data_IF_153730720869
#
_entry.id   IF_153730720869
#
_cell.length_a   1.000
_cell.length_b   1.000
_cell.length_c   1.000
_cell.angle_alpha   90.00
_cell.angle_beta   90.00
_cell.angle_gamma   90.00
#
_symmetry.space_group_name_H-M   'P 1'
#
loop_
_entity.id
_entity.type
_entity.pdbx_description
1 polymer ?
#
# COMPACT_ATOMS: atom_id res chain seq x y z
N UNK A 1 26.92 -41.00 6.54
CA UNK A 1 26.93 -40.08 5.19
C UNK A 1 25.15 -38.75 5.61
N UNK A 2 26.09 -37.47 5.78
CA UNK A 2 25.59 -36.23 6.51
C UNK A 2 25.38 -35.65 5.51
N UNK A 3 24.11 -35.92 4.53
CA UNK A 3 23.78 -35.39 3.65
C UNK A 3 23.23 -33.50 3.99
N UNK A 4 23.84 -32.75 3.53
CA UNK A 4 23.69 -31.37 3.38
C UNK A 4 22.39 -31.18 2.76
N UNK A 5 21.12 -30.66 3.98
CA UNK A 5 20.19 -30.32 3.44
C UNK A 5 20.21 -28.46 3.25
N UNK A 6 20.94 -28.10 1.32
CA UNK A 6 20.55 -27.00 1.07
C UNK A 6 19.61 -26.43 1.70
N UNK A 7 19.72 -24.91 1.99
CA UNK A 7 18.80 -24.20 2.44
C UNK A 7 18.28 -23.75 0.40
N UNK A 8 16.84 -24.12 -0.09
CA UNK A 8 16.56 -23.55 -0.91
C UNK A 8 15.66 -21.90 -0.98
N UNK A 9 16.47 -21.41 -0.06
CA UNK A 9 15.98 -19.63 0.31
C UNK A 9 16.56 -19.15 -0.68
N UNK A 10 16.66 -19.26 -2.39
CA UNK A 10 17.51 -18.53 -3.19
C UNK A 10 16.74 -17.37 -3.30
N UNK A 11 17.22 -16.68 -4.69
CA UNK A 11 17.56 -14.64 -4.64
C UNK A 11 15.78 -15.21 -5.72
N UNK A 12 15.63 -15.99 -6.34
CA UNK A 12 13.42 -16.41 -6.79
C UNK A 12 12.99 -16.02 -5.44
N UNK A 13 12.65 -16.33 -4.49
CA UNK A 13 11.96 -16.00 -3.71
C UNK A 13 11.84 -15.11 -2.86
N UNK A 14 12.82 -14.11 -3.05
CA UNK A 14 12.70 -12.60 -2.67
C UNK A 14 12.42 -11.92 -3.99
N UNK A 15 12.61 -12.29 -5.30
CA UNK A 15 12.02 -11.62 -6.21
C UNK A 15 10.78 -12.06 -6.52
N UNK A 16 9.90 -12.82 -6.53
CA UNK A 16 8.48 -13.41 -5.97
C UNK A 16 8.55 -12.56 -4.00
N UNK A 17 7.80 -12.24 -3.84
CA UNK A 17 7.70 -12.13 -2.09
C UNK A 17 7.68 -10.52 -2.54
N UNK A 18 8.71 -9.65 -2.79
CA UNK A 18 8.75 -8.26 -3.67
C UNK A 18 8.05 -8.19 -4.59
N UNK A 19 7.93 -8.64 -6.08
CA UNK A 19 7.06 -8.48 -6.20
C UNK A 19 5.34 -8.62 -5.79
N UNK A 20 5.01 -9.82 -5.07
CA UNK A 20 4.04 -9.35 -4.48
C UNK A 20 3.77 -8.43 -3.26
N UNK A 21 4.22 -7.70 -2.73
CA UNK A 21 4.64 -7.03 -1.57
C UNK A 21 4.33 -5.11 -2.43
N UNK A 22 5.16 -5.46 -3.37
CA UNK A 22 4.54 -4.22 -4.59
C UNK A 22 3.74 -4.23 -5.54
N UNK A 23 3.25 -5.41 -5.42
CA UNK A 23 1.71 -5.42 -6.10
C UNK A 23 0.22 -5.40 -4.95
N UNK A 24 0.67 -5.98 -3.66
CA UNK A 24 -0.42 -4.97 -2.54
C UNK A 24 -0.35 -3.02 -2.82
N UNK A 25 1.28 -2.49 -2.73
CA UNK A 25 1.06 -1.60 -2.46
C UNK A 25 0.81 -0.86 -3.70
N UNK A 26 0.47 -1.58 -5.21
CA UNK A 26 -0.02 -0.92 -6.00
C UNK A 26 -1.74 -1.09 -6.14
N UNK A 27 -2.03 -2.14 -5.24
CA UNK A 27 -3.40 -2.63 -5.05
C UNK A 27 -4.28 -1.93 -4.26
N UNK A 28 -3.53 -1.49 -2.49
CA UNK A 28 -4.24 -0.32 -1.86
C UNK A 28 -4.32 1.12 -2.43
N UNK A 29 -3.45 1.57 -3.48
CA UNK A 29 -3.54 3.04 -3.95
C UNK A 29 -4.84 2.92 -5.06
N UNK A 30 -4.95 1.48 -5.85
CA UNK A 30 -5.71 1.63 -6.76
C UNK A 30 -7.28 1.43 -5.98
N UNK A 31 -7.26 0.64 -4.87
CA UNK A 31 -8.59 0.59 -4.32
C UNK A 31 -9.23 1.78 -3.70
N UNK A 32 -8.08 2.54 -3.19
CA UNK A 32 -8.55 4.03 -2.45
C UNK A 32 -8.99 4.74 -3.66
N UNK A 33 -8.52 4.79 -4.70
CA UNK A 33 -8.67 6.13 -5.63
C UNK A 33 -10.51 5.61 -6.34
N UNK A 34 -10.14 4.15 -6.60
CA UNK A 34 -11.41 3.14 -7.02
C UNK A 34 -12.53 3.63 -6.28
N UNK A 35 -12.45 4.26 -4.68
CA UNK A 35 -13.63 3.91 -3.84
C UNK A 35 -13.79 5.72 -3.81
N UNK A 36 -12.72 6.44 -3.56
CA UNK A 36 -12.90 8.29 -4.03
C UNK A 36 -13.09 8.83 -4.92
N UNK A 37 -13.02 8.28 -5.92
CA UNK A 37 -13.00 8.91 -7.42
C UNK A 37 -15.10 9.17 -7.53
N UNK A 38 -15.83 7.81 -7.36
CA UNK A 38 -17.12 8.32 -7.56
C UNK A 38 -17.86 8.70 -6.39
N UNK A 39 -17.03 9.40 -5.02
CA UNK A 39 -17.49 10.13 -4.09
C UNK A 39 -17.62 11.68 -4.45
N UNK A 40 -18.82 12.33 -3.79
CA UNK A 40 -18.45 13.59 -3.74
C UNK A 40 -17.72 14.60 -2.64
N UNK A 41 -17.64 15.61 -3.30
CA UNK A 41 -16.32 16.29 -2.41
C UNK A 41 -16.92 15.84 -0.71
N UNK A 42 -18.32 15.94 -0.58
CA UNK A 42 -19.04 16.42 0.83
C UNK A 42 -18.54 15.30 1.22
N UNK A 43 -18.91 13.45 1.22
CA UNK A 43 -18.69 12.33 1.23
C UNK A 43 -17.16 12.10 1.77
N UNK A 44 -15.97 12.76 0.94
CA UNK A 44 -15.01 12.81 1.43
C UNK A 44 -14.72 13.43 2.86
N UNK A 45 -15.40 14.46 3.01
CA UNK A 45 -15.09 14.99 3.91
C UNK A 45 -15.63 14.58 5.48
N UNK A 46 -17.20 14.16 4.98
CA UNK A 46 -17.86 13.31 6.27
C UNK A 46 -16.83 12.04 6.37
N UNK A 47 -16.07 11.33 5.41
CA UNK A 47 -15.44 10.00 5.74
C UNK A 47 -14.28 10.40 6.24
N UNK A 48 -13.44 11.26 6.04
CA UNK A 48 -12.49 11.53 6.71
C UNK A 48 -12.27 12.39 8.39
N UNK A 49 -13.47 13.04 8.32
CA UNK A 49 -13.95 13.79 9.71
C UNK A 49 -14.92 12.39 10.65
N UNK A 50 -14.70 11.56 10.27
CA UNK A 50 -15.04 10.36 11.40
C UNK A 50 -16.82 10.78 11.26
N UNK A 51 -17.32 10.92 10.36
CA UNK A 51 -18.88 11.45 10.56
C UNK A 51 -19.64 10.23 10.23
N UNK A 52 -19.28 9.75 9.00
CA UNK A 52 -19.75 8.30 8.10
C UNK A 52 -18.60 7.40 8.53
N UNK A 53 -19.11 6.18 9.25
CA UNK A 53 -18.44 5.02 9.86
C UNK A 53 -18.58 4.31 8.49
N UNK A 54 -19.60 4.17 7.93
CA UNK A 54 -19.88 3.22 6.99
C UNK A 54 -19.28 3.36 5.71
N UNK A 55 -18.69 4.21 4.99
CA UNK A 55 -18.26 4.68 4.32
C UNK A 55 -16.67 3.89 4.54
N UNK A 56 -15.78 4.53 6.02
CA UNK A 56 -14.45 3.51 6.52
C UNK A 56 -14.77 2.88 6.29
N UNK A 57 -15.49 1.56 6.51
CA UNK A 57 -15.43 0.25 6.60
C UNK A 57 -15.42 -0.21 5.22
N UNK A 58 -16.30 0.24 4.37
CA UNK A 58 -16.81 0.42 3.02
C UNK A 58 -15.21 0.73 2.24
N UNK A 59 -14.37 1.28 2.49
CA UNK A 59 -13.24 1.41 2.23
C UNK A 59 -12.08 0.66 2.72
N UNK A 60 -11.99 0.54 3.76
CA UNK A 60 -11.17 -0.81 4.64
C UNK A 60 -11.87 -1.97 3.52
N UNK A 61 -12.91 -2.60 3.30
CA UNK A 61 -13.00 -3.54 2.58
C UNK A 61 -12.68 -3.62 1.07
N UNK A 62 -12.91 -2.36 0.23
CA UNK A 62 -12.09 -2.23 -0.78
C UNK A 62 -10.60 -2.43 -0.82
N UNK A 63 -9.97 -1.76 0.01
CA UNK A 63 -8.67 -2.73 -0.08
C UNK A 63 -8.19 -4.23 0.44
N UNK A 64 -9.18 -4.54 1.49
CA UNK A 64 -8.81 -5.37 1.66
C UNK A 64 -9.51 -7.20 0.70
N UNK A 65 -10.16 -6.34 0.07
CA UNK A 65 -11.08 -7.03 -1.56
C UNK A 65 -9.59 -7.10 -2.98
N UNK A 66 -8.52 -6.08 -2.63
CA UNK A 66 -7.55 -5.85 -3.69
C UNK A 66 -6.39 -7.11 -3.46
N UNK A 67 -5.92 -8.08 -4.37
CA UNK A 67 -5.25 -9.03 -4.18
C UNK A 67 -5.43 -10.15 -3.70
N UNK A 68 -4.25 -11.20 -4.58
CA UNK A 68 -4.47 -12.19 -4.60
C UNK A 68 -4.21 -13.09 -3.21
N UNK A 69 -4.20 -14.59 -3.16
CA UNK A 69 -3.61 -15.04 -1.98
C UNK A 69 -2.42 -15.22 -1.65
N UNK A 70 -1.29 -14.75 -2.82
CA UNK A 70 0.10 -14.77 -2.84
C UNK A 70 -0.08 -13.47 -2.73
N UNK A 71 -0.42 -12.52 -2.49
CA UNK A 71 0.04 -11.07 -2.17
C UNK A 71 -0.25 -11.02 -0.64
N UNK A 72 -1.39 -11.56 -0.38
CA UNK A 72 -2.17 -11.87 0.84
C UNK A 72 -0.98 -12.63 1.77
N UNK A 73 -0.58 -13.63 1.26
CA UNK A 73 0.46 -14.57 1.88
C UNK A 73 1.96 -13.83 2.76
N UNK A 74 2.05 -12.97 1.56
CA UNK A 74 3.56 -11.94 1.14
C UNK A 74 3.64 -10.79 2.52
N UNK A 75 2.33 -10.34 2.45
CA UNK A 75 2.16 -9.17 3.43
C UNK A 75 2.07 -9.79 4.88
N UNK A 76 1.88 -11.04 4.94
CA UNK A 76 1.88 -11.25 6.50
C UNK A 76 3.05 -11.54 7.34
N UNK A 77 4.15 -11.56 6.52
CA UNK A 77 5.22 -11.68 6.99
C UNK A 77 5.93 -10.23 6.96
N UNK A 78 5.36 -9.24 6.54
CA UNK A 78 6.14 -8.08 6.62
C UNK A 78 5.85 -7.35 8.43
N UNK A 79 5.23 -8.05 8.95
CA UNK A 79 4.42 -7.31 10.77
C UNK A 79 4.04 -6.06 10.17
N UNK A 80 3.19 -6.14 11.02
CA UNK A 80 1.63 -5.35 11.32
C UNK A 80 2.20 -3.62 11.22
N UNK A 81 3.38 -3.51 11.83
CA UNK A 81 3.53 -1.77 11.63
C UNK A 81 4.46 -1.45 10.11
N UNK A 82 4.59 -2.21 9.57
CA UNK A 82 5.44 -2.05 8.24
C UNK A 82 4.25 -2.23 6.78
N UNK A 83 3.55 -3.03 7.46
CA UNK A 83 2.16 -2.88 6.51
C UNK A 83 1.41 -1.92 6.65
N UNK A 84 1.19 -1.13 7.80
CA UNK A 84 0.40 0.04 7.78
C UNK A 84 1.28 1.27 7.15
N UNK A 85 2.69 1.05 7.23
CA UNK A 85 3.35 2.31 6.38
C UNK A 85 3.06 2.19 5.43
N UNK A 86 2.93 1.03 4.47
CA UNK A 86 3.11 1.02 3.33
C UNK A 86 1.62 1.17 2.64
N UNK A 87 0.66 1.11 3.64
CA UNK A 87 -0.67 1.76 3.33
C UNK A 87 -0.98 2.55 2.92
N UNK A 88 -0.42 3.84 4.01
CA UNK A 88 -0.62 5.20 3.96
C UNK A 88 0.10 5.38 2.71
N UNK A 89 1.49 5.10 2.70
CA UNK A 89 2.17 5.74 1.84
C UNK A 89 1.41 5.36 0.42
N UNK A 90 0.98 3.87 0.44
CA UNK A 90 -0.19 3.91 -1.27
C UNK A 90 -0.71 4.80 -1.29
N UNK A 91 -2.09 5.01 -0.36
CA UNK A 91 -3.01 6.06 0.21
C UNK A 91 -2.71 7.21 -0.61
N UNK A 92 -1.48 7.72 0.30
CA UNK A 92 -0.78 9.34 -0.32
C UNK A 92 -0.43 9.26 -1.53
N UNK A 93 0.36 8.44 -2.01
CA UNK A 93 1.17 8.93 -3.12
C UNK A 93 -0.13 8.50 -4.55
N UNK A 94 -0.81 7.51 -4.62
CA UNK A 94 -2.19 7.05 -5.35
C UNK A 94 -2.95 8.91 -5.39
N UNK A 95 -3.24 8.95 -4.13
CA UNK A 95 -3.95 10.20 -4.17
C UNK A 95 -2.97 11.28 -4.89
N UNK A 96 -2.06 11.68 -4.75
CA UNK A 96 -0.90 12.63 -5.39
C UNK A 96 -0.97 12.08 -6.75
N UNK A 97 -1.04 11.09 -7.18
CA UNK A 97 -0.85 10.67 -9.09
C UNK A 97 -2.03 11.27 -9.32
N UNK A 98 -3.08 11.27 -8.58
CA UNK A 98 -5.13 11.69 -9.28
C UNK A 98 -4.42 13.06 -9.17
N UNK A 99 -4.47 13.68 -8.13
CA UNK A 99 -4.32 15.18 -8.07
C UNK A 99 -3.65 15.99 -8.87
N UNK A 100 -2.30 15.43 -9.30
CA UNK A 100 -1.49 16.11 -10.28
C UNK A 100 -1.86 15.56 -12.20
N UNK A 101 -2.89 15.05 -11.93
CA UNK A 101 -3.42 14.50 -13.59
C UNK A 101 -2.08 13.19 -13.71
N UNK A 102 -1.57 12.50 -13.44
CA UNK A 102 -0.59 11.13 -13.99
C UNK A 102 -1.73 9.82 -13.58
N UNK A 103 -2.54 9.89 -13.27
CA UNK A 103 -3.54 9.01 -13.31
C UNK A 103 -4.77 9.59 -13.12
N UNK A 104 -5.78 8.80 -13.80
CA UNK A 104 -7.27 9.58 -13.87
C UNK A 104 -7.99 8.03 -13.49
N UNK A 105 -8.04 6.89 -12.62
CA UNK A 105 -8.22 5.76 -12.70
C UNK A 105 -7.41 4.78 -11.33
N UNK A 106 -8.16 3.89 -10.72
CA UNK A 106 -7.04 2.99 -9.94
C UNK A 106 -6.29 2.02 -10.81
N UNK A 107 -6.53 1.60 -12.00
CA UNK A 107 -5.60 0.63 -12.88
C UNK A 107 -4.21 1.55 -13.35
N UNK A 108 -4.47 2.60 -14.16
CA UNK A 108 -3.53 3.75 -13.90
C UNK A 108 -2.38 3.70 -12.53
N UNK A 109 -2.67 3.73 -11.29
CA UNK A 109 -2.15 4.39 -10.26
C UNK A 109 -1.77 2.80 -9.84
N UNK A 110 -2.01 1.75 -9.77
CA UNK A 110 -1.97 0.35 -9.78
C UNK A 110 -0.50 0.14 -10.92
N UNK A 111 -0.82 0.75 -11.50
CA UNK A 111 0.36 0.18 -12.71
C UNK A 111 2.05 0.80 -12.29
N UNK A 112 1.19 2.33 -11.97
CA UNK A 112 2.45 3.44 -11.27
C UNK A 112 3.38 3.29 -9.92
N UNK A 113 2.10 2.66 -9.11
CA UNK A 113 2.66 2.16 -7.99
C UNK A 113 3.21 1.20 -7.74
N UNK A 114 3.06 -0.12 -8.21
CA UNK A 114 3.83 -1.18 -8.62
C UNK A 114 4.97 -1.13 -9.17
N UNK A 115 4.89 -0.38 -10.26
CA UNK A 115 6.02 -0.24 -10.75
C UNK A 115 7.43 0.63 -10.00
N UNK A 116 7.20 1.74 -9.60
CA UNK A 116 7.99 2.94 -8.50
C UNK A 116 8.33 1.88 -7.32
N UNK A 117 7.15 0.93 -6.67
CA UNK A 117 8.05 0.41 -5.57
C UNK A 117 9.22 -1.02 -6.29
N UNK A 118 8.45 -1.47 -7.56
CA UNK A 118 9.82 -2.18 -7.64
C UNK A 118 10.88 -1.90 -8.60
N UNK A 119 10.75 -0.79 -8.62
CA UNK A 119 12.29 0.41 -8.39
C UNK A 119 12.58 0.53 -7.72
N UNK A 120 11.93 0.94 -6.95
CA UNK A 120 12.68 1.61 -5.06
C UNK A 120 13.16 0.56 -4.15
N UNK A 121 12.36 -0.24 -4.06
CA UNK A 121 12.48 -1.17 -3.27
C UNK A 121 11.28 -0.92 -2.16
N UNK A 122 10.25 -2.17 -1.41
CA UNK A 122 8.96 -1.77 -0.26
C UNK A 122 10.01 -1.35 0.71
N UNK A 123 10.80 -1.71 1.18
CA UNK A 123 11.73 -1.65 2.39
C UNK A 123 11.90 0.20 2.48
N UNK A 124 12.64 0.65 1.26
CA UNK A 124 12.82 2.21 0.97
C UNK A 124 11.10 2.97 1.30
N UNK A 125 10.13 2.12 0.80
CA UNK A 125 8.49 3.15 1.15
C UNK A 125 8.65 2.84 2.47
N UNK A 126 8.65 2.02 3.17
CA UNK A 126 8.50 1.85 4.61
C UNK A 126 9.42 2.98 5.21
N UNK A 127 10.30 3.11 4.89
CA UNK A 127 11.25 3.59 5.72
C UNK A 127 11.16 5.22 5.37
N UNK A 128 10.85 5.66 4.46
CA UNK A 128 10.13 6.91 3.79
C UNK A 128 9.22 7.40 4.76
N UNK A 129 8.14 6.60 4.49
CA UNK A 129 7.02 6.65 4.89
C UNK A 129 7.42 7.31 6.87
N UNK A 130 7.94 6.17 7.35
CA UNK A 130 8.10 5.94 8.86
C UNK A 130 9.19 7.12 9.32
N UNK A 131 10.08 7.99 8.39
CA UNK A 131 10.66 9.14 8.60
C UNK A 131 9.58 9.85 8.34
N UNK A 132 8.79 10.20 7.30
CA UNK A 132 7.55 11.27 7.67
C UNK A 132 6.90 11.35 8.50
N UNK A 133 6.38 10.28 9.12
CA UNK A 133 5.63 10.16 10.81
C UNK A 133 6.42 10.93 11.40
N UNK A 134 7.77 10.60 11.57
CA UNK A 134 8.54 11.27 12.60
C UNK A 134 8.58 12.62 12.60
N UNK A 135 8.89 12.88 11.30
CA UNK A 135 8.46 14.85 11.31
C UNK A 135 7.37 15.37 11.70
N UNK A 136 6.22 14.94 11.36
CA UNK A 136 4.78 15.01 11.72
C UNK A 136 4.34 14.76 13.08
N UNK A 137 5.22 14.12 14.07
CA UNK A 137 5.10 14.18 15.74
C UNK A 137 5.07 15.84 16.22
N UNK A 138 4.50 16.23 16.94
CA UNK A 138 4.08 17.45 17.58
C UNK A 138 5.37 17.30 18.50
N UNK A 139 6.41 18.34 18.32
CA UNK A 139 7.96 18.40 19.05
C UNK A 139 7.00 18.56 20.41
N UNK A 140 7.22 17.60 21.34
CA UNK A 140 6.99 17.97 22.72
C UNK A 140 8.08 18.63 23.32
N UNK A 141 8.68 20.04 23.03
CA UNK A 141 9.67 20.71 23.67
C UNK A 141 8.79 21.68 24.44
#
# INVERSE_FOLDING_TARGET
MIGLAASLTGPATQAADKQEVCSYYGNVGAAAIDFLMPLTFAEVVEMVSGKNKDLLERMSKAVERKGSADVKKAIRSMGDGSLELMGEAAGLHGFQLVMTGQATDGQEVFGMLASRCMEAGPDAIIEAQRRARALQAPDNN
#
